data_IF_433184596145
#
_entry.id   IF_433184596145
#
_cell.length_a   1.000
_cell.length_b   1.000
_cell.length_c   1.000
_cell.angle_alpha   90.00
_cell.angle_beta   90.00
_cell.angle_gamma   90.00
#
_symmetry.space_group_name_H-M   'P 1'
#
loop_
_entity.id
_entity.type
_entity.pdbx_description
1 polymer ?
#
# COMPACT_ATOMS: atom_id res chain seq x y z
N UNK A 1 -25.68 7.08 -5.64
CA UNK A 1 -24.79 6.79 -4.83
C UNK A 1 -23.60 5.85 -5.03
N UNK A 2 -23.05 6.37 -5.26
CA UNK A 2 -21.31 5.55 -5.56
C UNK A 2 -21.36 4.91 -4.19
N UNK A 3 -21.39 3.53 -4.17
CA UNK A 3 -21.15 2.56 -3.06
C UNK A 3 -19.25 2.80 -3.39
N UNK A 4 -18.21 3.37 -2.31
CA UNK A 4 -17.00 3.03 -2.04
C UNK A 4 -17.06 1.93 -1.77
N UNK A 5 -16.39 0.87 -2.57
CA UNK A 5 -15.93 -0.04 -2.83
C UNK A 5 -15.52 -0.92 -1.17
N UNK A 6 -14.76 0.24 -0.71
CA UNK A 6 -14.09 -0.20 0.60
C UNK A 6 -14.42 1.05 1.52
N UNK A 7 -14.22 1.14 2.45
CA UNK A 7 -14.44 1.90 4.16
C UNK A 7 -13.54 2.87 4.28
N UNK A 8 -13.43 3.83 4.83
CA UNK A 8 -12.11 4.34 5.00
C UNK A 8 -10.86 3.70 5.58
N UNK A 9 -11.64 2.83 6.54
CA UNK A 9 -10.28 2.18 7.32
C UNK A 9 -9.76 1.17 6.87
N UNK A 10 -10.73 0.05 6.10
CA UNK A 10 -10.19 -1.08 4.79
C UNK A 10 -9.54 -0.02 4.24
N UNK A 11 -9.34 1.00 3.37
CA UNK A 11 -8.49 1.61 2.58
C UNK A 11 -7.75 1.97 3.45
N UNK A 12 -7.32 2.70 4.91
CA UNK A 12 -6.54 2.60 5.54
C UNK A 12 -5.40 1.59 5.77
N UNK A 13 -6.29 0.19 5.97
CA UNK A 13 -5.30 -1.18 6.18
C UNK A 13 -4.52 -1.12 4.71
N UNK A 14 -5.54 -0.89 3.74
CA UNK A 14 -4.83 -1.70 2.40
C UNK A 14 -3.76 -0.87 1.92
N UNK A 15 -3.72 0.45 2.22
CA UNK A 15 -2.76 1.72 2.35
C UNK A 15 -1.44 1.11 2.91
N UNK A 16 -1.72 0.81 4.46
CA UNK A 16 -0.43 0.51 5.23
C UNK A 16 0.01 -1.09 4.69
N UNK A 17 -0.19 -1.79 4.55
CA UNK A 17 -0.42 -3.13 3.79
C UNK A 17 0.79 -3.12 2.47
N UNK A 18 0.20 -2.18 1.68
CA UNK A 18 0.89 -1.98 0.11
C UNK A 18 2.43 -1.24 0.85
N UNK A 19 1.85 -0.31 1.45
CA UNK A 19 3.57 0.55 2.12
C UNK A 19 4.64 -0.68 2.39
N UNK A 20 4.09 -1.36 3.78
CA UNK A 20 4.76 -2.29 4.08
C UNK A 20 5.55 -3.44 3.42
N UNK A 21 4.48 -3.92 2.45
CA UNK A 21 5.17 -5.07 1.13
C UNK A 21 5.88 -4.33 0.50
N UNK A 22 5.92 -2.69 -0.23
CA UNK A 22 6.93 -1.99 -0.52
C UNK A 22 8.40 -2.11 0.32
N UNK A 23 8.35 -2.09 1.66
CA UNK A 23 9.50 -1.82 2.03
C UNK A 23 10.01 -2.74 2.64
N UNK A 24 9.63 -4.05 2.60
CA UNK A 24 10.10 -5.19 3.52
C UNK A 24 9.75 -6.43 2.67
N UNK A 25 9.33 -6.55 1.96
CA UNK A 25 9.05 -7.69 0.64
C UNK A 25 10.49 -8.08 0.80
N UNK A 26 10.59 -9.96 0.93
CA UNK A 26 11.48 -10.82 0.28
C UNK A 26 11.48 -11.42 -0.63
N UNK A 27 12.36 -11.92 -1.38
CA UNK A 27 12.72 -13.01 -2.78
C UNK A 27 11.53 -13.88 -2.46
N UNK A 28 11.41 -14.37 -0.71
CA UNK A 28 10.82 -15.66 -0.73
C UNK A 28 9.53 -15.24 -0.72
N UNK A 29 8.96 -14.05 -0.59
CA UNK A 29 7.24 -13.83 -0.49
C UNK A 29 6.85 -13.55 -1.63
N UNK A 30 7.62 -12.93 -2.82
CA UNK A 30 7.37 -13.34 -4.30
C UNK A 30 7.31 -14.40 -5.09
N UNK A 31 8.54 -15.40 -4.25
CA UNK A 31 8.04 -17.03 -4.70
C UNK A 31 6.49 -17.59 -3.98
N UNK A 32 5.90 -17.00 -2.82
CA UNK A 32 5.28 -17.30 -2.49
C UNK A 32 3.62 -16.58 -3.48
N UNK A 33 3.95 -15.20 -4.10
CA UNK A 33 2.82 -14.49 -5.19
C UNK A 33 3.00 -15.06 -6.62
N UNK A 34 3.67 -16.04 -6.64
CA UNK A 34 3.96 -16.87 -7.93
C UNK A 34 5.16 -15.64 -9.14
N UNK A 35 5.47 -14.79 -8.11
CA UNK A 35 6.41 -13.98 -9.02
C UNK A 35 7.64 -14.12 -8.45
N UNK A 36 8.33 -13.97 -10.41
CA UNK A 36 10.08 -14.11 -10.15
C UNK A 36 11.09 -13.09 -9.88
N UNK A 37 11.63 -12.84 -9.02
CA UNK A 37 12.69 -12.13 -8.70
C UNK A 37 13.45 -11.87 -10.21
N UNK A 38 13.07 -10.80 -10.89
CA UNK A 38 14.71 -11.09 -11.98
C UNK A 38 15.73 -10.21 -11.87
N UNK A 39 16.43 -10.52 -12.69
CA UNK A 39 18.31 -9.87 -12.52
C UNK A 39 18.45 -8.23 -11.60
N UNK A 40 17.56 -7.81 -12.65
CA UNK A 40 17.20 -6.42 -12.96
C UNK A 40 16.88 -5.93 -11.65
N UNK A 41 16.28 -6.92 -10.49
CA UNK A 41 15.45 -6.47 -9.70
C UNK A 41 14.07 -7.03 -9.34
N UNK A 42 13.25 -5.96 -8.91
CA UNK A 42 11.73 -6.76 -8.45
C UNK A 42 10.79 -5.54 -8.97
N UNK A 43 11.71 -4.48 -9.69
CA UNK A 43 10.75 -3.23 -10.41
C UNK A 43 9.45 -2.94 -10.53
N UNK A 44 9.22 -4.22 -11.76
CA UNK A 44 7.82 -3.96 -12.09
C UNK A 44 6.80 -4.56 -10.88
N UNK A 45 7.34 -5.69 -10.07
CA UNK A 45 6.34 -5.22 -8.73
C UNK A 45 6.52 -3.98 -7.80
N UNK A 46 7.09 -3.18 -7.50
CA UNK A 46 7.36 -1.90 -6.97
C UNK A 46 6.58 -1.27 -7.62
N UNK A 47 6.48 -1.01 -9.09
CA UNK A 47 5.93 -0.07 -9.81
C UNK A 47 4.41 -0.33 -9.81
N UNK A 48 4.24 -1.54 -9.33
CA UNK A 48 2.91 -1.52 -9.21
C UNK A 48 1.87 -1.80 -8.03
N UNK A 49 2.35 -1.44 -7.00
CA UNK A 49 2.64 -1.44 -5.76
C UNK A 49 2.47 0.33 -5.67
N UNK A 50 3.51 1.15 -6.31
CA UNK A 50 3.63 2.48 -6.37
C UNK A 50 2.32 2.84 -6.95
N UNK A 51 1.82 2.20 -8.12
CA UNK A 51 0.63 2.52 -8.54
C UNK A 51 -0.70 1.84 -7.78
N UNK A 52 -0.93 1.40 -7.11
CA UNK A 52 -1.74 0.61 -6.60
C UNK A 52 -2.06 2.00 -4.99
N UNK A 53 -1.01 2.37 -4.72
CA UNK A 53 -1.07 3.28 -3.36
C UNK A 53 -1.33 4.48 -4.28
N UNK A 54 -1.27 4.88 -5.31
CA UNK A 54 -1.61 6.08 -5.97
C UNK A 54 -3.22 6.10 -6.37
N UNK A 55 -3.70 4.71 -6.95
CA UNK A 55 -4.75 4.53 -6.89
C UNK A 55 -6.08 5.08 -5.42
N UNK A 56 -5.39 5.00 -3.99
CA UNK A 56 -5.89 5.21 -3.03
C UNK A 56 -5.67 6.44 -2.60
N UNK A 57 -4.55 7.26 -2.75
CA UNK A 57 -3.99 8.31 -2.07
C UNK A 57 -3.64 9.61 -3.18
N UNK A 58 -3.16 9.13 -4.09
CA UNK A 58 -3.28 10.37 -5.02
C UNK A 58 -1.50 10.15 -5.84
N UNK A 59 -1.43 10.53 -6.82
CA UNK A 59 -0.14 10.55 -7.77
C UNK A 59 0.64 11.18 -6.84
N UNK A 60 0.88 12.19 -5.99
CA UNK A 60 2.14 12.88 -5.14
C UNK A 60 1.44 12.49 -3.63
N UNK A 61 1.50 10.97 -3.89
CA UNK A 61 1.87 10.82 -2.27
C UNK A 61 2.92 10.78 -1.26
N UNK A 62 3.35 11.15 -0.18
CA UNK A 62 3.94 10.94 0.67
C UNK A 62 4.37 10.03 1.88
N UNK A 63 5.11 9.34 1.63
CA UNK A 63 5.04 8.00 2.88
C UNK A 63 4.68 8.05 4.03
N UNK A 64 5.59 9.49 4.44
CA UNK A 64 5.97 10.09 5.90
C UNK A 64 4.27 10.58 6.26
N UNK A 65 4.25 11.99 5.71
CA UNK A 65 2.58 12.53 5.69
C UNK A 65 1.46 11.30 5.14
N UNK A 66 1.26 10.45 4.49
CA UNK A 66 0.28 9.49 4.29
C UNK A 66 0.28 8.67 5.74
N UNK A 67 1.39 8.19 6.14
CA UNK A 67 1.16 7.60 7.70
C UNK A 67 0.90 8.10 8.93
N UNK A 68 0.86 9.44 8.67
CA UNK A 68 0.69 10.17 10.08
C UNK A 68 -0.68 10.95 9.99
N UNK A 69 -1.51 10.70 8.65
CA UNK A 69 -2.88 10.98 8.61
C UNK A 69 -3.77 9.63 8.64
N UNK A 70 -3.64 8.28 8.49
CA UNK A 70 -3.53 6.89 8.84
C UNK A 70 -3.68 7.11 10.46
N UNK A 71 -2.35 7.22 11.15
CA UNK A 71 -2.93 7.55 12.44
C UNK A 71 -3.28 8.31 13.05
N UNK A 72 -4.11 9.07 12.67
CA UNK A 72 -4.69 10.69 13.06
C UNK A 72 -6.21 9.90 12.83
N UNK A 73 -6.83 9.58 11.88
CA UNK A 73 -8.01 9.02 11.36
C UNK A 73 -7.92 7.42 12.20
N UNK A 74 -7.18 6.51 12.41
CA UNK A 74 -7.11 5.30 13.12
C UNK A 74 -7.91 5.47 15.05
N UNK A 75 -6.79 6.87 15.18
CA UNK A 75 -6.70 6.96 16.89
C UNK A 75 -8.45 7.80 16.96
N UNK A 76 -8.98 8.34 16.23
CA UNK A 76 -10.27 9.30 15.97
C UNK A 76 -11.69 7.64 15.85
N UNK A 77 -11.07 7.03 15.29
CA UNK A 77 -12.09 5.99 14.99
C UNK A 77 -12.27 4.97 16.26
N UNK A 78 -11.44 5.18 17.26
CA UNK A 78 -11.15 4.36 18.78
C UNK A 78 -11.73 5.25 19.89
N UNK A 79 -12.62 5.78 19.33
CA UNK A 79 -13.12 6.76 20.64
C UNK A 79 -14.80 7.31 20.79
#
# INVERSE_FOLDING_TARGET
MEQNMFTDLEKNIIIMALMYMKNDYTPEDLKEFGLKATGSGCAKFEDKIQMLIEDFVGPTWEEAATLDAIKLQTANHSR
#
